data_IF_792031635820
#
_entry.id   IF_792031635820
#
_cell.length_a   1.000
_cell.length_b   1.000
_cell.length_c   1.000
_cell.angle_alpha   90.00
_cell.angle_beta   90.00
_cell.angle_gamma   90.00
#
_symmetry.space_group_name_H-M   'P 1'
#
loop_
_entity.id
_entity.type
_entity.pdbx_description
1 polymer ?
#
# COMPACT_ATOMS: atom_id res chain seq x y z
N UNK A 1 59.25 43.92 30.11
CA UNK A 1 60.07 42.70 30.35
C UNK A 1 60.03 41.52 29.70
N UNK A 2 61.05 41.40 28.72
CA UNK A 2 60.78 40.88 27.91
C UNK A 2 61.09 38.76 27.94
N UNK A 3 60.58 37.91 27.63
CA UNK A 3 61.24 36.54 28.27
C UNK A 3 60.54 35.70 26.48
N UNK A 4 61.85 35.01 26.05
CA UNK A 4 61.64 34.55 24.67
C UNK A 4 61.44 32.93 24.49
N UNK A 5 60.43 32.55 23.63
CA UNK A 5 59.89 31.38 22.68
C UNK A 5 61.25 30.61 22.68
N UNK A 6 61.44 29.30 22.80
CA UNK A 6 62.32 28.50 21.96
C UNK A 6 61.94 27.49 20.98
N UNK A 7 62.99 27.57 19.98
CA UNK A 7 62.50 26.86 18.50
C UNK A 7 62.96 25.51 18.78
N UNK A 8 61.74 24.37 18.40
CA UNK A 8 62.74 23.22 17.92
C UNK A 8 62.12 23.16 17.04
N UNK A 9 63.93 22.47 16.41
CA UNK A 9 64.01 22.10 14.95
C UNK A 9 63.73 20.43 14.67
N UNK A 10 62.62 20.02 13.95
CA UNK A 10 62.84 18.62 13.88
C UNK A 10 63.34 18.20 12.60
N UNK A 11 64.33 17.10 12.75
CA UNK A 11 64.96 15.98 11.54
C UNK A 11 63.86 15.02 10.78
N UNK A 12 64.47 15.67 10.07
CA UNK A 12 63.62 14.64 8.65
C UNK A 12 64.84 13.45 8.48
N UNK A 13 64.35 12.28 8.55
CA UNK A 13 64.72 10.92 8.44
C UNK A 13 63.80 10.41 7.41
N UNK A 14 64.30 10.28 5.90
CA UNK A 14 63.94 9.31 5.26
C UNK A 14 63.74 7.78 5.18
N UNK A 15 63.08 6.90 5.35
CA UNK A 15 62.85 5.65 5.25
C UNK A 15 62.07 5.02 4.15
N UNK A 16 62.73 4.85 3.18
CA UNK A 16 62.39 4.32 2.06
C UNK A 16 61.96 2.87 2.40
N UNK A 17 60.86 2.22 2.12
CA UNK A 17 60.08 1.25 2.45
C UNK A 17 58.76 0.60 2.12
N UNK A 18 58.54 -0.01 0.80
CA UNK A 18 57.45 -0.64 0.81
C UNK A 18 56.14 -0.15 0.07
N UNK A 19 55.92 0.38 -1.25
CA UNK A 19 54.31 0.38 -1.77
C UNK A 19 54.32 -0.83 -2.48
N UNK A 20 53.70 -1.87 -2.07
CA UNK A 20 52.68 -3.01 -2.34
C UNK A 20 52.10 -3.68 -1.31
N UNK A 21 51.06 -3.08 -1.29
CA UNK A 21 50.07 -3.83 -0.44
C UNK A 21 48.72 -3.10 -0.43
N UNK A 22 48.45 -2.06 -1.42
CA UNK A 22 46.81 -1.14 -1.07
C UNK A 22 45.86 -1.35 -2.22
N UNK A 23 46.29 -2.02 -3.38
CA UNK A 23 45.84 -1.66 -4.44
C UNK A 23 44.48 -2.45 -4.76
N UNK A 24 44.41 -3.67 -4.06
CA UNK A 24 43.40 -5.16 -4.07
C UNK A 24 42.33 -5.41 -3.10
N UNK A 25 42.65 -4.49 -1.92
CA UNK A 25 41.04 -4.19 -1.02
C UNK A 25 39.80 -3.12 -1.43
N UNK A 26 40.29 -1.83 -1.91
CA UNK A 26 39.34 -1.17 -3.18
C UNK A 26 38.68 -1.75 -3.80
N UNK A 27 39.36 -2.10 -4.83
CA UNK A 27 38.15 -2.51 -5.98
C UNK A 27 37.47 -3.96 -5.54
N UNK A 28 37.58 -4.76 -4.76
CA UNK A 28 36.79 -5.30 -4.39
C UNK A 28 35.76 -5.44 -3.34
N UNK A 29 35.61 -4.65 -2.78
CA UNK A 29 34.82 -3.78 -2.03
C UNK A 29 33.37 -3.22 -2.90
N UNK A 30 34.03 -2.43 -3.70
CA UNK A 30 33.46 -1.47 -4.47
C UNK A 30 32.52 -2.71 -5.82
N UNK A 31 33.13 -3.56 -5.94
CA UNK A 31 32.77 -4.34 -7.26
C UNK A 31 31.65 -5.43 -6.13
N UNK A 32 31.84 -5.63 -4.96
CA UNK A 32 30.74 -6.27 -4.06
C UNK A 32 29.63 -5.28 -3.74
N UNK A 33 29.90 -4.12 -3.33
CA UNK A 33 28.80 -3.20 -3.26
C UNK A 33 27.45 -2.94 -4.32
N UNK A 34 28.37 -2.66 -5.82
CA UNK A 34 27.73 -2.73 -6.99
C UNK A 34 27.07 -3.93 -7.70
N UNK A 35 27.19 -4.92 -6.80
CA UNK A 35 26.83 -6.26 -7.35
C UNK A 35 25.63 -6.34 -6.32
N UNK A 36 25.61 -6.23 -4.85
CA UNK A 36 24.60 -6.09 -3.89
C UNK A 36 23.68 -5.08 -4.41
N UNK A 37 23.96 -3.82 -4.71
CA UNK A 37 23.12 -3.14 -5.26
C UNK A 37 22.20 -2.79 -6.51
N UNK A 38 22.59 -4.02 -7.45
CA UNK A 38 22.14 -4.40 -8.43
C UNK A 38 21.08 -6.02 -8.30
N UNK A 39 21.43 -6.58 -7.57
CA UNK A 39 20.52 -7.31 -6.79
C UNK A 39 19.24 -6.79 -5.99
N UNK A 40 19.44 -6.02 -5.47
CA UNK A 40 18.65 -5.19 -5.03
C UNK A 40 17.57 -4.59 -5.89
N UNK A 41 18.26 -3.69 -7.07
CA UNK A 41 17.72 -3.12 -7.60
C UNK A 41 16.57 -3.97 -8.54
N UNK A 42 17.28 -5.68 -8.87
CA UNK A 42 16.64 -6.56 -9.89
C UNK A 42 15.29 -7.42 -8.85
N UNK A 43 15.41 -7.35 -7.61
CA UNK A 43 14.57 -7.16 -6.59
C UNK A 43 13.43 -6.71 -6.57
N UNK A 44 13.86 -5.15 -7.03
CA UNK A 44 12.78 -4.44 -6.52
C UNK A 44 11.68 -4.39 -8.03
N UNK A 45 12.50 -4.93 -8.82
CA UNK A 45 12.22 -4.66 -10.23
C UNK A 45 11.16 -6.26 -10.64
N UNK A 46 11.53 -7.09 -9.97
CA UNK A 46 10.51 -8.59 -9.82
C UNK A 46 9.45 -8.38 -8.73
N UNK A 47 9.95 -7.01 -7.90
CA UNK A 47 8.63 -7.18 -6.35
C UNK A 47 7.58 -6.46 -7.18
N UNK A 48 7.94 -5.07 -8.43
CA UNK A 48 7.07 -3.91 -9.00
C UNK A 48 6.37 -5.02 -10.29
N UNK A 49 6.46 -6.50 -10.38
CA UNK A 49 5.98 -6.56 -12.06
C UNK A 49 4.43 -7.10 -11.98
N UNK A 50 3.73 -6.02 -11.92
CA UNK A 50 2.37 -6.42 -12.13
C UNK A 50 1.88 -7.84 -12.83
N UNK A 51 1.34 -9.15 -12.00
CA UNK A 51 1.30 -9.76 -12.69
C UNK A 51 -0.33 -9.83 -13.40
N UNK A 52 -0.53 -9.28 -14.37
CA UNK A 52 -1.28 -9.99 -15.24
C UNK A 52 -1.85 -11.49 -14.97
N UNK A 53 -2.77 -11.62 -14.15
CA UNK A 53 -3.29 -13.11 -14.01
C UNK A 53 -4.68 -13.51 -14.62
N UNK A 54 -4.79 -14.02 -15.96
CA UNK A 54 -5.83 -14.69 -16.28
C UNK A 54 -6.28 -15.94 -16.04
N UNK A 55 -7.55 -16.07 -15.84
CA UNK A 55 -8.38 -17.32 -15.23
C UNK A 55 -8.31 -17.51 -13.88
N UNK A 56 -7.83 -18.79 -13.37
CA UNK A 56 -8.03 -19.71 -11.98
C UNK A 56 -6.98 -18.96 -11.19
N UNK A 57 -6.13 -17.96 -11.50
CA UNK A 57 -5.34 -17.48 -10.05
C UNK A 57 -5.47 -16.49 -9.32
N UNK A 58 -6.95 -16.00 -8.91
CA UNK A 58 -7.21 -14.93 -8.91
C UNK A 58 -7.08 -14.77 -7.32
N UNK A 59 -6.59 -15.70 -6.30
CA UNK A 59 -6.62 -16.16 -5.19
C UNK A 59 -5.68 -17.09 -4.67
N UNK A 60 -4.63 -16.54 -3.41
CA UNK A 60 -3.83 -16.92 -2.71
C UNK A 60 -4.12 -17.10 -1.08
N UNK A 61 -3.57 -17.94 -0.63
CA UNK A 61 -3.83 -17.85 0.84
C UNK A 61 -2.32 -18.14 1.65
N UNK A 62 -2.21 -17.31 2.43
CA UNK A 62 -0.94 -17.32 3.69
C UNK A 62 -1.48 -17.06 4.77
N UNK A 63 -0.62 -17.36 6.40
CA UNK A 63 -0.82 -16.96 7.51
C UNK A 63 -0.17 -16.23 7.95
N UNK A 64 -0.47 -15.05 8.48
CA UNK A 64 0.08 -14.09 9.46
C UNK A 64 0.00 -14.10 11.09
N UNK A 65 0.70 -14.50 11.83
CA UNK A 65 0.36 -15.37 12.91
C UNK A 65 -0.78 -16.19 12.87
N UNK A 66 -1.68 -15.77 14.00
CA UNK A 66 -2.96 -16.75 14.13
C UNK A 66 -4.12 -16.29 12.90
N UNK A 67 -3.54 -15.28 12.02
CA UNK A 67 -4.19 -14.51 11.23
C UNK A 67 -4.36 -15.25 9.67
N UNK A 68 -5.59 -15.93 9.08
CA UNK A 68 -5.48 -16.86 7.71
C UNK A 68 -5.65 -15.53 6.54
N UNK A 69 -4.83 -14.91 5.80
CA UNK A 69 -5.60 -14.10 4.98
C UNK A 69 -5.41 -14.66 3.66
N UNK A 70 -6.42 -14.47 2.32
CA UNK A 70 -6.63 -14.73 1.57
C UNK A 70 -7.20 -13.15 0.36
N UNK A 71 -5.80 -13.18 -0.32
CA UNK A 71 -5.58 -12.51 -1.57
C UNK A 71 -6.53 -12.39 -2.35
N UNK A 72 -7.13 -11.62 -2.86
CA UNK A 72 -8.34 -11.65 -3.97
C UNK A 72 -7.37 -10.27 -4.91
N UNK A 73 -7.36 -10.83 -5.95
CA UNK A 73 -7.08 -9.90 -7.54
C UNK A 73 -8.33 -9.81 -8.21
N UNK A 74 -8.59 -8.62 -7.87
CA UNK A 74 -9.70 -7.69 -8.77
C UNK A 74 -9.31 -7.36 -10.07
N UNK A 75 -8.16 -6.86 -10.08
CA UNK A 75 -7.70 -6.29 -11.42
C UNK A 75 -6.32 -5.68 -11.53
N UNK A 76 -6.23 -4.89 -12.77
CA UNK A 76 -5.57 -4.00 -12.75
C UNK A 76 -6.15 -2.37 -13.58
N UNK A 77 -5.63 -1.52 -12.92
CA UNK A 77 -5.94 -0.09 -13.38
C UNK A 77 -4.88 0.12 -13.91
N UNK A 78 -5.76 0.97 -14.97
CA UNK A 78 -4.28 2.05 -15.67
C UNK A 78 -4.99 3.66 -16.16
N UNK A 79 -4.38 4.38 -15.42
CA UNK A 79 -4.61 5.68 -15.11
C UNK A 79 -4.35 6.44 -15.95
N UNK A 80 -3.06 5.87 -17.28
CA UNK A 80 -2.45 6.37 -18.12
C UNK A 80 -1.23 6.75 -18.10
N UNK A 81 -0.59 7.96 -18.21
CA UNK A 81 0.69 8.07 -17.56
C UNK A 81 1.01 8.30 -16.39
N UNK A 82 2.18 7.89 -15.93
CA UNK A 82 2.75 8.53 -15.03
C UNK A 82 2.38 9.43 -14.45
N UNK A 83 2.94 10.56 -14.83
CA UNK A 83 2.85 12.30 -14.48
C UNK A 83 1.60 12.77 -15.50
N UNK A 84 0.66 13.25 -14.56
CA UNK A 84 0.64 13.79 -13.13
C UNK A 84 0.18 12.52 -12.13
N UNK A 85 -0.36 11.39 -12.71
CA UNK A 85 -0.87 10.74 -11.38
C UNK A 85 -0.15 10.68 -10.36
N UNK A 86 1.25 10.40 -10.26
CA UNK A 86 2.10 10.49 -9.32
C UNK A 86 3.21 12.21 -9.18
N UNK A 87 3.25 12.40 -8.40
CA UNK A 87 4.63 13.54 -8.05
C UNK A 87 4.05 14.60 -9.01
N UNK A 88 2.49 14.97 -8.61
CA UNK A 88 1.67 16.35 -9.42
C UNK A 88 2.69 17.37 -8.73
N UNK A 89 3.14 17.31 -7.84
CA UNK A 89 4.44 18.35 -7.10
C UNK A 89 5.31 18.41 -7.47
N UNK A 90 5.65 17.41 -8.08
CA UNK A 90 7.15 17.31 -8.57
C UNK A 90 6.97 18.18 -10.41
N UNK A 91 8.33 17.41 -10.23
CA UNK A 91 8.54 18.22 -12.43
C UNK A 91 8.45 16.78 -13.19
N UNK A 92 8.24 16.98 -14.40
CA UNK A 92 7.70 16.14 -15.08
C UNK A 92 8.63 15.22 -15.68
N UNK A 93 9.50 15.69 -15.61
CA UNK A 93 10.79 15.48 -15.87
C UNK A 93 11.30 13.96 -15.23
N UNK A 94 11.13 14.96 -14.10
CA UNK A 94 11.78 13.90 -12.50
C UNK A 94 11.13 12.72 -12.49
N UNK A 95 9.53 13.01 -12.54
CA UNK A 95 8.96 11.72 -12.30
C UNK A 95 8.89 10.66 -13.80
N UNK A 96 9.18 11.25 -15.11
CA UNK A 96 9.66 10.38 -15.92
C UNK A 96 11.27 9.58 -16.12
N UNK A 97 12.08 10.25 -15.65
CA UNK A 97 12.95 9.61 -15.38
C UNK A 97 13.55 8.72 -14.27
N UNK A 98 12.26 9.10 -13.33
CA UNK A 98 12.26 7.70 -12.18
C UNK A 98 11.00 6.30 -12.90
N UNK A 99 9.86 6.74 -13.81
CA UNK A 99 9.29 5.63 -14.53
C UNK A 99 10.46 4.97 -15.54
N UNK A 100 11.43 5.65 -16.10
CA UNK A 100 12.01 4.52 -17.07
C UNK A 100 13.29 3.87 -16.58
N UNK A 101 13.63 4.50 -15.17
CA UNK A 101 14.64 3.65 -14.33
C UNK A 101 13.87 2.17 -13.25
N UNK A 102 12.33 2.52 -13.38
CA UNK A 102 11.92 1.61 -12.65
C UNK A 102 11.08 0.49 -13.81
N UNK A 103 11.57 1.20 -15.31
CA UNK A 103 11.19 -0.11 -16.40
C UNK A 103 9.62 0.29 -16.44
N UNK A 104 9.57 1.46 -15.95
CA UNK A 104 7.46 1.42 -16.13
C UNK A 104 7.53 2.68 -16.64
N UNK A 105 6.42 3.06 -17.88
CA UNK A 105 6.10 4.44 -18.02
C UNK A 105 4.12 4.79 -18.17
N UNK A 106 3.48 3.43 -17.60
CA UNK A 106 2.52 3.67 -17.41
C UNK A 106 2.16 4.05 -16.01
N UNK A 107 1.03 4.28 -15.82
CA UNK A 107 0.08 4.12 -14.42
C UNK A 107 -0.42 3.24 -14.20
N UNK A 108 -0.15 1.66 -14.08
CA UNK A 108 -0.82 0.66 -13.66
C UNK A 108 -0.44 0.01 -12.47
N UNK A 109 -1.37 -0.22 -11.76
CA UNK A 109 -1.85 -0.93 -10.22
C UNK A 109 -2.67 -2.05 -10.12
N UNK A 110 -2.63 -2.71 -9.01
CA UNK A 110 -3.54 -4.07 -9.13
C UNK A 110 -4.06 -3.21 -8.53
N UNK A 111 -5.54 -3.85 -8.48
CA UNK A 111 -6.67 -3.77 -7.32
C UNK A 111 -7.04 -5.25 -6.57
N UNK A 112 -6.88 -5.24 -5.36
CA UNK A 112 -6.45 -6.27 -4.16
C UNK A 112 -7.63 -6.03 -3.24
N UNK A 113 -7.86 -6.84 -3.13
CA UNK A 113 -8.99 -6.81 -1.74
C UNK A 113 -8.43 -8.41 -0.85
N UNK A 114 -8.80 -8.25 0.57
CA UNK A 114 -8.57 -9.51 1.13
C UNK A 114 -9.38 -10.25 1.99
N UNK A 115 -9.88 -11.67 2.45
CA UNK A 115 -10.68 -11.68 3.06
C UNK A 115 -9.88 -12.39 4.24
N UNK A 116 -9.65 -12.33 5.60
CA UNK A 116 -9.18 -12.78 6.90
C UNK A 116 -10.28 -13.77 7.57
N UNK A 117 -9.39 -14.72 7.67
CA UNK A 117 -10.75 -15.67 8.89
C UNK A 117 -9.82 -14.91 10.10
N UNK A 118 -10.52 -14.56 11.46
CA UNK A 118 -10.11 -13.86 12.63
C UNK A 118 -11.44 -13.79 13.47
N UNK A 119 -10.44 -14.44 14.41
CA UNK A 119 -11.71 -15.18 15.57
C UNK A 119 -13.22 -15.77 15.30
N UNK A 120 -12.70 -16.86 14.29
CA UNK A 120 -13.82 -17.72 13.89
C UNK A 120 -14.88 -16.62 12.99
N UNK A 121 -14.47 -15.62 12.34
CA UNK A 121 -15.25 -14.82 11.38
C UNK A 121 -14.50 -14.84 10.24
N UNK A 122 -15.53 -14.73 9.15
CA UNK A 122 -14.87 -14.29 7.82
C UNK A 122 -15.11 -12.55 7.34
N UNK A 123 -13.65 -11.80 7.20
CA UNK A 123 -13.80 -10.74 7.11
C UNK A 123 -13.31 -9.89 6.20
N UNK A 124 -13.66 -9.51 5.17
CA UNK A 124 -13.56 -9.05 3.92
C UNK A 124 -13.10 -7.16 3.93
N UNK A 125 -11.67 -6.93 3.54
CA UNK A 125 -11.24 -5.46 3.92
C UNK A 125 -11.89 -5.43 2.19
N UNK A 126 -12.44 -3.95 1.63
CA UNK A 126 -12.47 -3.54 0.48
C UNK A 126 -13.19 -4.59 -0.40
N UNK A 127 -13.70 -3.95 -1.47
CA UNK A 127 -14.61 -4.84 -2.63
C UNK A 127 -14.21 -5.07 -4.26
N UNK A 128 -13.09 -4.32 -4.45
CA UNK A 128 -12.93 -3.91 -5.57
C UNK A 128 -14.05 -3.01 -6.34
N UNK A 129 -13.01 -3.41 -7.58
CA UNK A 129 -14.89 -2.56 -8.63
C UNK A 129 -16.04 -3.05 -8.86
N UNK A 130 -16.51 -4.22 -9.03
CA UNK A 130 -17.41 -4.75 -9.00
C UNK A 130 -18.27 -5.04 -9.95
N UNK A 131 -19.68 -4.41 -10.29
CA UNK A 131 -20.67 -4.52 -10.98
C UNK A 131 -20.68 -2.52 -11.59
N UNK A 132 -20.21 -1.64 -11.00
CA UNK A 132 -20.10 -0.76 -11.38
C UNK A 132 -19.05 -0.07 -12.57
N UNK A 133 -18.25 -0.83 -12.54
CA UNK A 133 -16.88 -0.95 -13.81
C UNK A 133 -16.48 -1.85 -14.56
N UNK A 134 -17.59 -3.04 -14.80
CA UNK A 134 -17.53 -4.00 -15.29
C UNK A 134 -16.62 -4.23 -16.75
N UNK A 135 -15.21 -4.56 -16.65
CA UNK A 135 -14.70 -4.67 -17.46
C UNK A 135 -13.95 -6.17 -18.15
N UNK A 136 -12.79 -6.21 -18.73
CA UNK A 136 -12.12 -7.50 -18.46
C UNK A 136 -11.27 -7.64 -17.76
N UNK A 137 -10.42 -6.16 -17.13
CA UNK A 137 -9.14 -6.16 -16.19
C UNK A 137 -10.02 -6.24 -14.99
N UNK A 138 -11.26 -5.77 -14.99
CA UNK A 138 -11.83 -5.35 -13.08
C UNK A 138 -12.90 -5.96 -13.03
N UNK A 139 -13.12 -6.44 -11.28
CA UNK A 139 -14.38 -6.53 -11.25
C UNK A 139 -14.49 -7.82 -10.48
N UNK A 140 -13.50 -8.19 -10.41
CA UNK A 140 -13.30 -10.01 -10.29
C UNK A 140 -13.13 -10.95 -9.19
N UNK A 141 -13.81 -9.60 -7.75
CA UNK A 141 -13.35 -10.01 -6.10
C UNK A 141 -13.88 -11.43 -6.29
N UNK A 142 -15.26 -11.93 -6.58
CA UNK A 142 -16.47 -12.56 -6.69
C UNK A 142 -15.49 -13.65 -7.26
N UNK A 143 -14.64 -13.63 -8.67
CA UNK A 143 -14.37 -14.85 -9.03
C UNK A 143 -13.02 -15.34 -8.03
N UNK A 144 -12.34 -14.64 -7.04
CA UNK A 144 -11.08 -15.07 -6.05
C UNK A 144 -12.27 -15.89 -5.29
N UNK A 145 -12.97 -15.43 -4.63
CA UNK A 145 -13.71 -15.86 -3.42
C UNK A 145 -14.57 -17.44 -4.11
N UNK A 146 -14.88 -17.53 -5.57
CA UNK A 146 -14.94 -18.85 -5.68
C UNK A 146 -13.64 -19.46 -5.57
N UNK A 147 -12.49 -18.93 -6.28
CA UNK A 147 -11.49 -20.04 -6.05
C UNK A 147 -11.29 -20.22 -4.50
N UNK A 148 -11.27 -19.61 -3.94
CA UNK A 148 -11.19 -20.20 -2.68
C UNK A 148 -12.36 -20.74 -1.52
N UNK A 149 -13.17 -21.11 -2.90
CA UNK A 149 -14.30 -21.65 -1.95
C UNK A 149 -15.22 -20.70 -0.89
N UNK A 150 -15.50 -19.78 -0.74
CA UNK A 150 -15.86 -18.24 0.05
C UNK A 150 -17.06 -18.05 -0.46
N UNK A 151 -17.92 -17.81 0.10
CA UNK A 151 -19.64 -17.42 -0.61
C UNK A 151 -19.78 -16.39 0.10
N UNK A 152 -20.24 -15.03 -0.50
CA UNK A 152 -20.59 -14.22 -0.18
C UNK A 152 -21.41 -13.69 1.18
N UNK A 153 -22.39 -15.03 0.98
CA UNK A 153 -23.09 -15.06 2.36
C UNK A 153 -22.15 -15.32 3.62
N UNK A 154 -21.19 -16.11 4.00
CA UNK A 154 -20.46 -16.47 4.73
C UNK A 154 -19.68 -15.37 5.35
N UNK A 155 -19.48 -14.26 4.55
CA UNK A 155 -18.48 -12.60 5.27
C UNK A 155 -19.63 -12.42 5.95
N UNK A 156 -18.88 -12.31 7.45
CA UNK A 156 -19.47 -12.26 8.58
C UNK A 156 -19.29 -10.12 8.80
N UNK A 157 -18.25 -9.44 8.10
CA UNK A 157 -18.05 -8.49 8.40
C UNK A 157 -17.19 -7.53 6.97
N UNK A 158 -17.37 -6.42 6.73
CA UNK A 158 -16.23 -5.60 5.70
C UNK A 158 -15.94 -4.47 6.43
N UNK A 159 -14.79 -4.27 6.45
CA UNK A 159 -13.83 -2.76 6.24
C UNK A 159 -13.75 -2.87 5.45
N UNK A 160 -14.71 -1.13 5.02
CA UNK A 160 -14.37 -0.08 4.35
C UNK A 160 -13.28 0.75 4.35
N UNK A 161 -12.08 0.72 3.73
CA UNK A 161 -11.16 1.68 3.72
C UNK A 161 -11.24 3.25 3.27
N UNK A 162 -11.98 3.60 2.60
CA UNK A 162 -12.46 4.53 1.82
C UNK A 162 -13.28 4.71 1.07
N UNK A 163 -14.01 5.61 0.14
CA UNK A 163 -15.43 5.39 -0.58
C UNK A 163 -14.87 5.58 -1.90
N UNK A 164 -13.56 5.31 -2.67
CA UNK A 164 -13.28 5.04 -4.09
C UNK A 164 -13.82 3.77 -4.68
N UNK A 165 -14.29 4.01 -6.02
CA UNK A 165 -15.29 3.02 -6.28
C UNK A 165 -14.25 1.66 -6.69
N UNK A 166 -13.03 1.73 -6.76
CA UNK A 166 -11.99 -0.03 -6.41
C UNK A 166 -11.95 -0.45 -5.34
N UNK A 167 -12.73 0.06 -4.08
CA UNK A 167 -12.55 -0.53 -2.87
C UNK A 167 -14.15 -0.75 -2.94
N UNK A 168 -15.06 0.25 -2.81
CA UNK A 168 -16.40 0.16 -2.50
C UNK A 168 -17.37 -0.55 -3.50
N UNK A 169 -16.85 -0.48 -4.47
CA UNK A 169 -17.92 -1.07 -5.61
C UNK A 169 -18.52 -2.17 -5.86
N UNK A 170 -17.06 -3.39 -5.49
CA UNK A 170 -18.12 -4.83 -5.17
C UNK A 170 -18.54 -5.00 -3.95
N UNK A 171 -18.90 -3.80 -3.11
CA UNK A 171 -19.60 -4.19 -1.67
C UNK A 171 -21.09 -4.20 -2.35
N UNK A 172 -21.36 -3.54 -3.53
CA UNK A 172 -22.62 -3.29 -3.93
C UNK A 172 -23.17 -4.11 -5.27
N UNK A 173 -24.12 -5.21 -5.63
CA UNK A 173 -24.53 -5.97 -6.84
C UNK A 173 -24.87 -4.86 -7.93
N UNK A 174 -25.00 -4.59 -8.86
CA UNK A 174 -25.68 -4.23 -10.09
C UNK A 174 -26.83 -3.78 -10.14
N UNK A 175 -27.78 -4.44 -8.93
CA UNK A 175 -29.55 -3.84 -8.88
C UNK A 175 -29.15 -3.22 -7.35
N UNK A 176 -28.72 -3.14 -6.79
CA UNK A 176 -27.98 -1.93 -6.02
C UNK A 176 -28.29 -2.21 -4.67
N UNK A 177 -28.37 -3.72 -3.60
CA UNK A 177 -28.37 -4.20 -3.32
C UNK A 177 -26.94 -4.52 -2.73
N UNK A 178 -26.49 -4.35 -0.93
CA UNK A 178 -25.50 -5.43 -0.57
C UNK A 178 -25.03 -6.64 -1.27
N UNK A 179 -23.69 -6.78 -1.64
CA UNK A 179 -23.05 -8.02 -2.24
C UNK A 179 -22.84 -9.06 -1.14
N UNK A 180 -22.57 -9.02 0.24
CA UNK A 180 -22.71 -9.53 1.37
C UNK A 180 -23.75 -9.33 1.97
N UNK A 181 -24.96 -10.30 2.22
CA UNK A 181 -26.28 -9.92 2.71
C UNK A 181 -26.11 -10.34 4.29
N UNK A 182 -25.15 -11.18 4.52
CA UNK A 182 -25.60 -11.03 6.14
C UNK A 182 -23.95 -10.28 6.92
N UNK A 183 -23.17 -9.65 5.68
CA UNK A 183 -22.32 -8.56 6.75
C UNK A 183 -22.68 -7.37 7.36
N UNK A 184 -21.83 -7.05 8.07
CA UNK A 184 -22.31 -5.58 9.20
C UNK A 184 -20.87 -5.12 8.19
N UNK A 185 -21.34 -3.87 7.75
CA UNK A 185 -20.27 -3.07 7.14
C UNK A 185 -19.47 -1.65 7.55
N UNK A 186 -18.45 -1.60 7.93
CA UNK A 186 -17.45 -0.87 9.04
C UNK A 186 -16.73 0.27 7.91
N UNK A 187 -17.03 1.43 8.21
CA UNK A 187 -16.30 2.82 7.50
C UNK A 187 -16.20 4.20 8.59
N UNK A 188 -15.58 5.06 8.14
CA UNK A 188 -15.73 6.06 8.65
C UNK A 188 -16.96 6.88 8.85
N UNK A 189 -17.22 7.69 9.70
CA UNK A 189 -18.90 8.37 9.64
C UNK A 189 -17.98 9.73 8.09
N UNK A 190 -17.20 10.29 8.26
CA UNK A 190 -16.61 11.44 7.65
C UNK A 190 -16.62 11.50 6.48
N UNK A 191 -16.09 9.47 6.24
CA UNK A 191 -16.16 8.76 4.66
C UNK A 191 -17.24 9.07 4.11
N UNK A 192 -18.22 8.18 5.15
CA UNK A 192 -19.91 8.40 4.28
C UNK A 192 -20.35 9.68 3.76
N UNK A 193 -20.19 10.24 5.27
CA UNK A 193 -20.96 12.05 4.66
C UNK A 193 -20.39 12.82 4.06
N UNK A 194 -19.10 12.32 2.97
CA UNK A 194 -18.25 12.96 2.46
C UNK A 194 -19.11 12.56 0.78
N UNK A 195 -19.10 11.25 0.95
CA UNK A 195 -19.99 10.54 -0.52
C UNK A 195 -21.09 10.76 -0.33
N UNK A 196 -22.03 11.16 0.78
CA UNK A 196 -23.39 11.31 0.63
C UNK A 196 -23.34 12.99 0.85
N UNK A 197 -22.57 13.79 0.44
CA UNK A 197 -22.38 15.34 0.09
C UNK A 197 -22.14 15.79 -0.98
N UNK A 198 -21.34 16.58 -1.23
CA UNK A 198 -21.07 17.02 -2.64
C UNK A 198 -19.38 17.12 -2.41
N UNK A 199 -18.64 16.25 -2.69
CA UNK A 199 -17.34 16.05 -2.74
C UNK A 199 -16.70 16.51 -3.29
N UNK A 200 -15.38 17.67 -2.48
CA UNK A 200 -14.36 18.06 -3.56
C UNK A 200 -13.32 17.54 -3.46
N UNK A 201 -13.37 17.08 -5.06
CA UNK A 201 -12.18 16.49 -5.71
C UNK A 201 -11.01 17.50 -6.42
N UNK A 202 -11.32 18.50 -6.17
CA UNK A 202 -10.61 19.62 -7.48
C UNK A 202 -8.99 19.73 -6.90
N UNK A 203 -8.54 19.01 -5.85
CA UNK A 203 -7.15 18.81 -5.45
C UNK A 203 -6.78 17.71 -6.69
N UNK A 204 -7.40 16.94 -6.73
CA UNK A 204 -6.63 15.45 -7.30
C UNK A 204 -6.43 15.81 -8.91
N UNK A 205 -5.59 14.72 -9.11
CA UNK A 205 -5.53 15.00 -10.85
C UNK A 205 -5.74 13.95 -11.64
N UNK A 206 -6.96 13.69 -11.05
CA UNK A 206 -7.78 12.40 -11.94
C UNK A 206 -9.08 14.01 -12.96
N UNK A 207 -9.68 13.11 -14.11
CA UNK A 207 -9.87 14.11 -14.79
C UNK A 207 -11.82 14.66 -14.41
N UNK A 208 -12.10 15.93 -14.75
CA UNK A 208 -13.10 16.09 -14.17
C UNK A 208 -14.53 15.40 -14.85
N UNK A 209 -14.53 14.53 -15.72
CA UNK A 209 -15.44 13.36 -15.88
C UNK A 209 -15.51 12.27 -15.08
N UNK A 210 -14.15 11.69 -14.55
CA UNK A 210 -14.15 10.58 -14.17
C UNK A 210 -14.83 11.45 -12.61
N UNK A 211 -14.17 12.29 -11.93
CA UNK A 211 -14.40 13.09 -10.40
C UNK A 211 -16.50 12.85 -10.12
N UNK A 212 -17.27 13.30 -11.53
CA UNK A 212 -18.32 13.23 -11.96
C UNK A 212 -18.72 11.29 -11.66
N UNK A 213 -18.25 10.95 -12.39
CA UNK A 213 -18.69 9.15 -12.37
C UNK A 213 -18.00 8.67 -10.67
N UNK A 214 -17.14 9.32 -9.72
CA UNK A 214 -17.05 8.75 -8.67
C UNK A 214 -17.82 9.23 -7.50
N UNK A 215 -18.37 10.56 -8.00
CA UNK A 215 -19.35 11.09 -7.02
C UNK A 215 -20.48 10.43 -6.93
N UNK A 216 -21.28 10.30 -8.09
CA UNK A 216 -22.38 9.65 -8.61
C UNK A 216 -22.04 7.99 -8.14
N UNK A 217 -21.10 7.17 -8.29
CA UNK A 217 -20.83 5.72 -8.29
C UNK A 217 -21.10 5.39 -6.36
N UNK A 218 -20.46 6.72 -5.34
CA UNK A 218 -19.85 6.43 -4.77
C UNK A 218 -21.21 6.78 -3.54
N UNK A 219 -21.91 8.15 -3.95
CA UNK A 219 -23.38 7.38 -3.24
C UNK A 219 -24.16 6.78 -3.81
N UNK A 220 -24.04 6.22 -4.77
CA UNK A 220 -25.09 5.29 -5.20
C UNK A 220 -24.95 4.01 -4.13
N UNK A 221 -23.57 3.85 -3.72
CA UNK A 221 -23.26 2.50 -3.15
C UNK A 221 -23.17 2.82 -2.04
N UNK A 222 -23.14 3.89 -1.31
CA UNK A 222 -23.41 4.52 -0.23
C UNK A 222 -24.98 4.38 0.43
N UNK A 223 -25.79 4.80 -0.67
CA UNK A 223 -27.03 4.36 -0.52
C UNK A 223 -27.95 2.98 -0.43
N UNK A 224 -27.09 1.91 -0.84
CA UNK A 224 -27.15 1.11 -0.92
C UNK A 224 -26.91 -0.02 0.21
N UNK A 225 -25.74 0.56 0.73
CA UNK A 225 -25.54 -0.10 2.46
C UNK A 225 -25.98 0.34 3.27
N UNK A 226 -26.92 1.79 2.88
CA UNK A 226 -27.09 2.30 4.22
C UNK A 226 -28.30 1.25 5.26
N UNK A 227 -28.38 1.68 6.75
CA UNK A 227 -28.70 0.48 7.51
C UNK A 227 -27.85 -0.76 8.03
N UNK A 228 -26.61 -0.96 7.20
CA UNK A 228 -25.99 -2.19 7.17
C UNK A 228 -24.23 -1.61 8.04
N UNK A 229 -24.56 0.03 7.71
CA UNK A 229 -23.14 0.43 8.46
C UNK A 229 -23.03 0.38 9.80
N UNK A 230 -21.62 0.46 10.48
CA UNK A 230 -20.92 0.71 11.64
C UNK A 230 -20.07 1.62 11.35
N UNK A 231 -20.57 2.91 11.73
CA UNK A 231 -19.73 4.20 11.48
C UNK A 231 -18.43 3.48 12.97
N UNK A 232 -17.33 3.72 12.70
CA UNK A 232 -15.88 3.64 12.92
C UNK A 232 -14.89 4.80 13.20
N UNK A 233 -14.64 5.21 14.62
CA UNK A 233 -13.74 6.46 14.26
C UNK A 233 -11.84 5.99 14.79
N UNK A 234 -11.09 6.88 14.94
CA UNK A 234 -9.69 7.00 15.15
C UNK A 234 -9.43 6.15 16.52
N UNK A 235 -9.04 4.82 16.83
CA UNK A 235 -8.77 4.11 17.78
C UNK A 235 -9.80 3.33 18.28
N UNK A 236 -10.42 3.16 17.82
CA UNK A 236 -11.96 2.46 17.78
C UNK A 236 -11.49 0.78 17.73
N UNK A 237 -11.83 -0.29 18.26
CA UNK A 237 -12.12 -1.84 18.15
C UNK A 237 -13.42 -2.25 17.95
N UNK A 238 -13.56 -2.23 16.36
CA UNK A 238 -14.90 -2.69 16.23
C UNK A 238 -15.75 -3.95 16.49
N UNK A 239 -14.05 -4.62 16.02
CA UNK A 239 -14.36 -6.37 16.47
C UNK A 239 -13.45 -6.56 17.86
N UNK A 240 -13.27 -7.49 18.54
CA UNK A 240 -12.59 -7.97 19.32
C UNK A 240 -10.42 -8.10 18.75
N UNK A 241 -9.82 -7.51 19.05
CA UNK A 241 -8.79 -7.63 18.13
C UNK A 241 -8.21 -6.90 17.40
N UNK A 242 -9.21 -6.21 16.20
CA UNK A 242 -9.60 -5.09 15.58
C UNK A 242 -9.01 -3.97 15.78
N UNK A 243 -8.24 -3.00 14.88
CA UNK A 243 -8.33 -1.98 15.69
C UNK A 243 -8.69 -0.82 14.54
N UNK A 244 -9.13 0.41 14.58
CA UNK A 244 -8.83 1.66 13.46
C UNK A 244 -8.19 2.21 13.73
N UNK A 245 -7.55 3.06 12.69
CA UNK A 245 -6.39 4.25 12.80
C UNK A 245 -6.83 5.04 11.67
N UNK A 246 -7.48 6.58 11.86
CA UNK A 246 -7.59 7.40 10.92
C UNK A 246 -6.50 7.59 10.34
N UNK A 247 -6.51 7.77 8.97
CA UNK A 247 -5.50 8.29 8.40
C UNK A 247 -5.97 9.33 6.61
N UNK A 248 -6.34 10.08 7.38
CA UNK A 248 -6.89 11.28 6.23
C UNK A 248 -5.77 11.91 5.35
N UNK A 249 -6.30 12.23 4.11
CA UNK A 249 -5.84 12.71 3.22
C UNK A 249 -5.86 12.04 1.63
N UNK A 250 -6.03 11.42 1.36
CA UNK A 250 -6.48 10.23 0.43
C UNK A 250 -8.17 10.37 0.13
N UNK A 251 -8.73 9.80 1.31
CA UNK A 251 -10.01 10.77 1.50
C UNK A 251 -10.32 10.98 2.58
N UNK A 252 -11.22 12.37 2.99
CA UNK A 252 -11.46 12.76 5.05
C UNK A 252 -11.76 11.84 5.54
N UNK A 253 -12.19 10.20 5.12
CA UNK A 253 -11.83 9.37 6.57
C UNK A 253 -11.53 8.14 5.96
N UNK A 254 -10.19 8.22 4.99
CA UNK A 254 -9.51 6.87 5.03
C UNK A 254 -9.26 6.42 6.02
N UNK A 255 -9.05 4.88 6.48
CA UNK A 255 -8.97 4.55 7.70
C UNK A 255 -7.91 3.42 7.17
N UNK A 256 -7.17 2.61 8.02
CA UNK A 256 -6.50 1.66 8.42
C UNK A 256 -7.00 0.53 9.35
N UNK A 257 -6.64 -0.45 8.89
CA UNK A 257 -7.00 -1.63 10.18
C UNK A 257 -5.87 -2.24 10.43
N UNK A 258 -5.84 -2.86 11.62
CA UNK A 258 -4.97 -3.85 12.42
C UNK A 258 -5.58 -5.01 12.77
N UNK A 259 -5.35 -6.39 12.23
CA UNK A 259 -5.78 -7.29 12.86
C UNK A 259 -4.14 -8.01 13.67
N UNK A 260 -5.29 -8.75 14.80
CA UNK A 260 -4.70 -9.46 15.73
C UNK A 260 -3.67 -8.88 16.96
N UNK A 261 -2.88 -9.74 17.79
CA UNK A 261 -2.57 -8.90 19.06
C UNK A 261 -3.51 -7.80 19.53
N UNK A 262 -4.77 -8.06 20.30
CA UNK A 262 -5.51 -7.16 21.12
C UNK A 262 -4.68 -6.82 22.49
N UNK A 263 -4.59 -5.36 22.42
CA UNK A 263 -3.74 -5.19 23.38
C UNK A 263 -1.88 -4.62 23.54
N UNK A 264 -1.59 -4.90 21.91
CA UNK A 264 0.08 -4.42 22.09
C UNK A 264 -0.06 -3.11 22.44
N UNK A 265 1.55 -3.47 23.74
CA UNK A 265 1.51 -2.26 24.40
C UNK A 265 3.35 -2.19 23.94
N UNK A 266 3.50 -3.62 23.02
CA UNK A 266 4.83 -3.11 23.13
C UNK A 266 5.09 -3.27 21.61
N UNK A 267 6.43 -2.77 21.03
CA UNK A 267 6.91 -3.52 19.49
C UNK A 267 7.02 -4.84 19.38
N UNK A 268 6.92 -5.72 19.77
CA UNK A 268 6.90 -7.28 19.72
C UNK A 268 5.33 -7.92 19.46
N UNK A 269 4.66 -7.06 19.99
CA UNK A 269 2.79 -7.57 20.50
C UNK A 269 2.59 -6.88 18.79
N UNK A 270 2.84 -5.48 18.19
CA UNK A 270 2.31 -4.67 17.13
C UNK A 270 3.02 -5.72 15.88
N UNK A 271 3.99 -7.04 16.14
CA UNK A 271 4.79 -7.69 15.33
C UNK A 271 3.44 -8.63 15.03
N UNK A 272 3.09 -9.58 15.78
CA UNK A 272 2.28 -10.53 15.65
C UNK A 272 1.25 -10.06 14.82
N UNK A 273 0.42 -8.93 14.28
CA UNK A 273 -0.84 -9.17 13.60
C UNK A 273 -0.36 -8.03 12.08
N UNK A 274 -1.30 -8.14 11.10
CA UNK A 274 -1.27 -7.82 9.79
C UNK A 274 -2.14 -6.39 9.60
N UNK A 275 -1.75 -5.41 9.29
CA UNK A 275 -2.15 -3.88 9.10
C UNK A 275 -2.63 -3.58 7.51
N UNK A 276 -3.89 -3.84 7.45
CA UNK A 276 -4.59 -3.21 5.71
C UNK A 276 -4.15 -1.50 6.28
N UNK A 277 -3.58 -1.12 5.01
CA UNK A 277 -2.85 0.18 4.53
C UNK A 277 -3.54 1.65 3.70
N UNK A 278 -5.07 0.82 3.50
CA UNK A 278 -5.44 1.24 2.24
C UNK A 278 -4.55 1.58 1.07
N UNK A 279 -5.06 3.12 0.69
CA UNK A 279 -4.89 3.70 -0.14
C UNK A 279 -3.57 4.66 0.23
N UNK A 280 -2.60 4.41 1.40
CA UNK A 280 -1.50 5.53 1.38
C UNK A 280 -0.66 5.86 0.53
N UNK A 281 -0.78 4.97 -0.17
CA UNK A 281 0.13 4.88 -1.62
C UNK A 281 -0.45 3.93 -2.69
N UNK A 282 -0.60 3.92 -4.09
CA UNK A 282 -1.08 3.22 -5.35
C UNK A 282 0.18 2.61 -6.06
N UNK A 283 1.88 3.61 -6.05
CA UNK A 283 2.77 2.68 -7.29
C UNK A 283 3.85 2.57 -6.35
N UNK A 284 4.38 1.40 -5.73
CA UNK A 284 5.38 1.38 -4.50
C UNK A 284 6.80 1.84 -5.24
N UNK A 285 6.81 1.52 -6.50
CA UNK A 285 7.81 1.52 -7.20
C UNK A 285 8.59 3.33 -6.93
N UNK A 286 7.64 4.38 -7.46
CA UNK A 286 7.80 5.53 -7.08
C UNK A 286 7.53 6.05 -5.94
N UNK A 287 6.22 5.71 -5.07
CA UNK A 287 5.97 6.81 -3.69
C UNK A 287 7.28 6.18 -2.63
N UNK A 288 6.90 4.88 -2.75
CA UNK A 288 8.41 4.16 -1.75
C UNK A 288 9.81 4.82 -1.76
N UNK A 289 10.06 5.19 -3.11
CA UNK A 289 11.42 5.72 -3.15
C UNK A 289 11.31 7.41 -2.83
N UNK A 290 10.08 7.72 -2.95
CA UNK A 290 9.60 9.02 -2.83
C UNK A 290 8.37 9.68 -2.29
N UNK A 291 8.31 9.46 -0.59
CA UNK A 291 7.20 9.29 0.14
C UNK A 291 6.29 11.00 0.24
N UNK A 292 7.46 11.74 -0.16
CA UNK A 292 6.44 13.11 -0.62
C UNK A 292 5.95 13.67 -1.65
N UNK A 293 5.96 12.71 -2.55
CA UNK A 293 5.29 12.73 -3.96
C UNK A 293 3.99 12.63 -3.61
N UNK A 294 3.18 13.63 -4.00
CA UNK A 294 1.69 13.82 -4.45
C UNK A 294 1.22 12.62 -5.23
N UNK A 295 0.14 11.69 -4.38
CA UNK A 295 -0.77 11.04 -5.40
C UNK A 295 -2.11 11.50 -6.07
N UNK A 296 -2.09 11.44 -7.09
CA UNK A 296 -3.26 11.92 -8.01
C UNK A 296 -4.64 11.79 -7.17
N UNK A 297 -4.81 10.69 -6.93
CA UNK A 297 -6.06 10.67 -6.30
C UNK A 297 -6.16 11.23 -4.60
N UNK A 298 -5.05 11.73 -4.17
CA UNK A 298 -5.64 11.86 -2.80
C UNK A 298 -6.38 13.67 -3.07
N UNK A 299 -7.26 13.44 -2.25
CA UNK A 299 -8.31 14.36 -1.94
C UNK A 299 -7.74 16.02 -1.32
N UNK A 300 -6.50 15.56 -0.76
CA UNK A 300 -6.32 16.27 -0.15
C UNK A 300 -4.50 15.85 0.26
N UNK A 301 -3.83 16.99 -0.81
CA UNK A 301 -2.42 16.10 -0.87
C UNK A 301 -1.44 16.42 -0.10
N UNK A 302 -1.70 17.26 0.45
CA UNK A 302 -0.68 17.81 1.63
C UNK A 302 -1.04 17.19 2.93
N UNK A 303 -2.14 16.43 3.51
CA UNK A 303 -2.35 15.79 4.99
C UNK A 303 -1.96 14.22 4.09
N UNK A 304 -2.75 13.65 2.88
CA UNK A 304 -2.08 12.22 2.33
C UNK A 304 -0.56 12.29 2.52
N UNK A 305 0.93 13.53 2.10
CA UNK A 305 1.64 13.31 2.26
C UNK A 305 2.17 12.89 3.54
N UNK A 306 1.78 13.69 4.20
CA UNK A 306 2.28 14.30 5.88
C UNK A 306 1.91 12.55 6.94
N UNK A 307 0.44 12.02 6.32
CA UNK A 307 0.27 10.91 6.26
C UNK A 307 0.73 9.90 6.33
N UNK A 308 1.25 9.58 4.76
CA UNK A 308 2.10 8.44 4.46
C UNK A 308 3.88 8.94 4.90
N UNK A 309 4.25 9.54 5.07
CA UNK A 309 5.54 9.62 5.42
C UNK A 309 5.61 9.02 7.46
N UNK A 310 4.23 9.78 7.72
CA UNK A 310 3.97 9.03 9.25
C UNK A 310 4.12 7.60 9.59
N UNK A 311 3.01 6.61 8.35
CA UNK A 311 2.55 5.73 8.56
C UNK A 311 4.23 5.15 8.27
N UNK A 312 4.86 5.56 6.98
CA UNK A 312 6.06 4.63 6.32
C UNK A 312 6.75 4.47 7.44
N UNK A 313 7.12 5.64 8.02
CA UNK A 313 8.06 5.74 9.70
C UNK A 313 7.80 4.50 10.55
N UNK A 314 5.93 4.50 10.46
CA UNK A 314 5.96 3.66 11.69
C UNK A 314 6.18 2.13 11.34
N UNK A 315 5.66 1.80 10.20
CA UNK A 315 5.88 0.59 9.68
C UNK A 315 7.23 0.10 9.30
N UNK A 316 7.84 0.93 8.91
CA UNK A 316 9.54 0.76 8.63
C UNK A 316 10.34 0.19 9.99
N UNK A 317 9.63 1.12 11.38
CA UNK A 317 9.90 0.87 12.77
C UNK A 317 9.84 -0.70 13.08
N UNK A 318 8.12 -0.77 13.12
CA UNK A 318 7.48 -1.90 13.54
C UNK A 318 7.86 -3.08 12.79
N UNK A 319 8.38 -3.50 11.60
CA UNK A 319 8.46 -4.58 10.87
C UNK A 319 7.19 -5.22 10.94
N UNK A 320 5.53 -4.80 11.17
CA UNK A 320 4.68 -4.46 11.25
C UNK A 320 4.05 -5.23 9.76
N UNK A 321 3.37 -6.53 9.39
CA UNK A 321 3.54 -7.13 8.19
C UNK A 321 2.21 -5.77 7.91
N UNK A 322 1.73 -5.95 6.61
CA UNK A 322 1.17 -4.91 5.69
C UNK A 322 0.36 -5.72 4.62
N UNK A 323 -1.20 -5.52 4.82
CA UNK A 323 -1.70 -5.56 3.39
C UNK A 323 -1.82 -4.18 2.11
N UNK A 324 -1.98 -4.18 1.24
CA UNK A 324 -2.19 -3.15 0.31
C UNK A 324 -3.25 -3.38 -0.62
N UNK A 325 -4.00 -2.43 -1.09
CA UNK A 325 -4.80 -2.21 -2.30
C UNK A 325 -4.42 -2.32 -3.82
N UNK A 326 -2.84 -1.65 -3.63
CA UNK A 326 -2.94 -1.19 -4.70
C UNK A 326 -1.42 -1.52 -5.59
N UNK A 327 -0.62 -2.71 -5.05
CA UNK A 327 0.83 -2.89 -4.98
C UNK A 327 0.49 -4.70 -5.74
N UNK A 328 1.67 -4.68 -6.57
CA UNK A 328 1.89 -6.06 -7.31
C UNK A 328 1.09 -6.70 -6.37
N UNK A 329 0.33 -7.97 -6.84
CA UNK A 329 -0.65 -9.14 -6.04
C UNK A 329 0.69 -9.80 -5.64
N UNK A 330 0.45 -10.73 -4.65
CA UNK A 330 -0.64 -10.44 -3.72
C UNK A 330 -0.87 -9.24 -2.31
N UNK A 331 -0.32 -7.92 -2.59
CA UNK A 331 0.19 -7.18 -2.12
C UNK A 331 0.20 -6.95 -0.52
N UNK A 332 0.84 -8.74 -0.05
CA UNK A 332 0.94 -8.52 1.61
C UNK A 332 2.87 -8.60 1.20
N UNK A 333 3.16 -8.16 2.85
CA UNK A 333 4.62 -7.99 2.88
C UNK A 333 4.55 -7.05 4.43
N UNK A 334 6.09 -6.55 4.51
CA UNK A 334 6.42 -5.58 5.22
C UNK A 334 6.86 -4.17 4.52
N UNK A 335 7.30 -3.12 5.12
CA UNK A 335 8.28 -2.04 4.88
C UNK A 335 9.57 -2.03 5.44
N UNK A 336 10.66 -1.77 4.83
CA UNK A 336 12.15 -1.22 5.66
C UNK A 336 12.34 -0.16 5.09
N UNK A 337 12.80 0.88 5.79
CA UNK A 337 13.62 2.05 5.14
C UNK A 337 14.63 1.65 3.66
N UNK A 338 14.80 2.02 2.90
CA UNK A 338 15.71 2.20 1.55
C UNK A 338 17.29 1.71 2.01
N UNK A 339 17.90 1.06 1.66
CA UNK A 339 19.53 0.92 1.67
C UNK A 339 20.30 2.20 1.01
N UNK A 340 19.36 2.21 -0.76
CA UNK A 340 19.98 3.04 -1.56
C UNK A 340 19.49 4.93 -0.78
N UNK A 341 18.34 4.92 -0.74
CA UNK A 341 18.03 6.10 -0.62
C UNK A 341 17.23 6.59 0.93
N UNK A 342 18.25 7.46 1.64
CA UNK A 342 18.05 7.64 3.20
C UNK A 342 16.84 8.22 3.34
N UNK A 343 15.92 8.80 2.87
CA UNK A 343 14.21 8.99 2.64
C UNK A 343 13.15 8.47 2.49
N UNK A 344 13.65 7.05 1.41
CA UNK A 344 13.02 6.45 1.06
C UNK A 344 12.84 4.90 1.64
N UNK A 345 11.73 4.25 1.16
CA UNK A 345 11.31 3.31 1.72
C UNK A 345 11.45 1.63 1.07
N UNK A 346 11.31 0.81 0.93
CA UNK A 346 10.90 -0.27 0.03
C UNK A 346 9.91 -1.75 0.35
N UNK A 347 8.99 -2.11 0.13
CA UNK A 347 8.43 -2.99 -0.02
C UNK A 347 8.67 -4.05 0.01
N UNK A 348 8.81 -4.84 1.10
CA UNK A 348 9.75 -6.71 1.00
C UNK A 348 8.57 -7.53 0.58
N UNK A 349 7.87 -8.21 -0.05
CA UNK A 349 6.85 -9.02 -0.47
C UNK A 349 6.97 -10.10 0.50
N UNK A 350 6.00 -10.88 0.81
CA UNK A 350 5.52 -11.90 2.00
C UNK A 350 6.09 -13.29 0.40
N UNK A 351 6.82 -14.63 1.14
CA UNK A 351 6.97 -15.43 0.51
C UNK A 351 5.57 -16.59 0.94
N UNK A 352 5.53 -17.73 0.17
CA UNK A 352 4.43 -18.57 0.43
C UNK A 352 2.98 -18.25 0.21
N UNK A 353 2.36 -17.67 -0.12
CA UNK A 353 1.11 -17.33 -0.35
C UNK A 353 0.83 -18.58 -1.71
N UNK A 354 -0.28 -18.96 -1.27
CA UNK A 354 -0.69 -20.51 -1.98
C UNK A 354 -1.84 -20.44 -3.02
N UNK A 355 -1.74 -20.19 -4.17
CA UNK A 355 -2.63 -20.20 -5.05
C UNK A 355 -3.96 -21.03 -4.85
N UNK A 356 -4.74 -20.26 -4.59
CA UNK A 356 -6.05 -21.24 -4.37
C UNK A 356 -6.99 -21.44 -6.04
N UNK A 357 -6.94 -22.37 -6.19
CA UNK A 357 -8.05 -23.14 -7.73
C UNK A 357 -8.85 -23.67 -7.68
N UNK A 358 -9.57 -23.72 -6.49
CA UNK A 358 -11.09 -24.43 -6.73
C UNK A 358 -11.92 -23.99 -8.01
N UNK A 359 -12.35 -25.15 -8.62
CA UNK A 359 -12.57 -25.09 -9.91
C UNK A 359 -14.15 -25.12 -9.55
#
# INVERSE_FOLDING_TARGET
MNAPTPTLRLFLTLACGGLAACANGGVASLQSSETAEQASLDAVREASRIRMVSGAGRACELSVGDVRVVALLDGVTDTGSTYPFVGANSTKRKVERAARAAGRTEALFNVNAQVLEFNGQLILIDGGYGSFTPNEKTGHVMDGLRAAGIRPEEIDAVFLTHGHIDHLGGLVTADRRPAFPNARYHMARSEYDFWMGDPDLSQTTISTKFQDTLKQQGREAMMALQGRISFVDDGDTPLPGVRAFAVPGHTPGHLNYSFGASGASSAADARSGIRHIGDLLHMQQFQLPNPDWQDGADTYPEIGIAERERVLAELAASQQMVMTGHFPWPGIGTVRRSDIKPDGYVFVPATGCNELTRG
#
